data_IF_885164024535
#
_entry.id   IF_885164024535
#
_cell.length_a   1.000
_cell.length_b   1.000
_cell.length_c   1.000
_cell.angle_alpha   90.00
_cell.angle_beta   90.00
_cell.angle_gamma   90.00
#
_symmetry.space_group_name_H-M   'P 1'
#
loop_
_entity.id
_entity.type
_entity.pdbx_description
1 polymer ?
#
# COMPACT_ATOMS: atom_id res chain seq x y z
N UNK A 1 4.98 -5.78 14.10
CA UNK A 1 3.92 -5.41 13.88
C UNK A 1 2.91 -6.30 13.09
N UNK A 2 3.12 -6.46 11.90
CA UNK A 2 2.41 -7.57 10.80
C UNK A 2 2.93 -8.94 11.14
N UNK A 3 1.86 -10.03 11.15
CA UNK A 3 2.25 -11.42 11.03
C UNK A 3 0.84 -11.68 12.21
N UNK A 4 1.33 -12.95 12.92
CA UNK A 4 0.25 -13.48 13.69
C UNK A 4 0.45 -13.46 15.22
N UNK A 5 -0.52 -12.97 16.09
CA UNK A 5 -0.69 -12.63 17.51
C UNK A 5 -1.63 -13.97 18.06
N UNK A 6 -1.50 -14.64 19.17
CA UNK A 6 -2.35 -15.34 20.03
C UNK A 6 -3.63 -14.60 20.02
N UNK A 7 -4.68 -15.18 19.81
CA UNK A 7 -5.92 -14.56 20.39
C UNK A 7 -6.46 -14.65 21.91
N UNK A 8 -5.50 -13.61 22.84
CA UNK A 8 -5.55 -14.02 23.78
C UNK A 8 -5.94 -12.62 24.83
N UNK A 9 -5.79 -12.47 26.35
CA UNK A 9 -6.13 -11.12 27.00
C UNK A 9 -4.34 -10.61 26.90
N UNK A 10 -4.24 -9.48 26.07
CA UNK A 10 -3.48 -8.77 26.22
C UNK A 10 -3.27 -7.43 25.74
N UNK A 11 -2.38 -6.46 26.07
CA UNK A 11 -2.06 -4.63 25.74
C UNK A 11 -1.20 -4.94 25.11
N UNK A 12 -1.26 -4.45 23.75
CA UNK A 12 -0.46 -3.96 22.32
C UNK A 12 -0.13 -3.19 21.81
N UNK A 13 0.63 -2.68 20.76
CA UNK A 13 0.75 -1.00 20.13
C UNK A 13 0.87 -1.48 18.36
N UNK A 14 0.13 -0.59 18.16
CA UNK A 14 0.84 -1.13 16.42
C UNK A 14 0.30 0.31 15.93
N UNK A 15 1.91 0.64 15.74
CA UNK A 15 2.55 2.05 15.70
C UNK A 15 1.54 2.95 16.37
N UNK A 16 1.23 4.10 16.63
CA UNK A 16 0.50 4.90 17.33
C UNK A 16 -0.63 4.31 17.98
N UNK A 17 -0.84 3.26 17.86
CA UNK A 17 -2.51 2.99 18.16
C UNK A 17 -2.50 1.49 19.20
N UNK A 18 -2.74 2.03 20.55
CA UNK A 18 -3.06 1.29 21.60
C UNK A 18 -4.00 0.23 21.85
N UNK A 19 -3.93 -1.31 21.39
CA UNK A 19 -5.02 -2.60 21.44
C UNK A 19 -4.88 -2.93 22.86
N UNK A 20 -5.98 -3.16 23.17
CA UNK A 20 -6.84 -4.12 24.32
C UNK A 20 -7.41 -5.35 23.93
N UNK A 21 -6.81 -6.71 24.24
CA UNK A 21 -7.78 -7.72 24.19
C UNK A 21 -7.57 -7.91 26.06
N UNK A 22 -9.82 -8.10 26.51
CA UNK A 22 -9.40 -8.57 27.78
C UNK A 22 -10.27 -10.05 27.86
N UNK A 23 -10.36 -10.76 28.68
CA UNK A 23 -11.74 -11.21 29.26
C UNK A 23 -12.83 -10.91 29.74
N UNK A 24 -13.78 -11.14 28.98
CA UNK A 24 -15.31 -10.52 29.65
C UNK A 24 -16.41 -11.53 29.29
N UNK A 25 -16.77 -11.66 30.42
CA UNK A 25 -18.36 -12.90 30.42
C UNK A 25 -17.98 -14.22 29.25
N UNK A 26 -16.99 -14.95 29.60
CA UNK A 26 -16.19 -16.19 28.56
C UNK A 26 -16.08 -15.72 27.01
N UNK A 27 -16.18 -14.36 26.70
CA UNK A 27 -15.68 -14.28 25.63
C UNK A 27 -14.44 -13.19 25.85
N UNK A 28 -13.87 -12.83 24.77
CA UNK A 28 -12.82 -11.63 24.57
C UNK A 28 -13.37 -10.54 23.91
N UNK A 29 -13.05 -9.26 24.70
CA UNK A 29 -13.56 -7.72 24.37
C UNK A 29 -11.91 -7.23 23.67
N UNK A 30 -12.14 -7.07 22.39
CA UNK A 30 -11.15 -6.49 21.71
C UNK A 30 -11.66 -4.68 21.95
N UNK A 31 -10.38 -3.99 22.21
CA UNK A 31 -11.28 -2.32 22.04
C UNK A 31 -9.61 -1.58 21.36
N UNK A 32 -9.66 -0.58 20.51
CA UNK A 32 -8.49 0.23 20.34
C UNK A 32 -9.76 1.51 19.95
N UNK A 33 -8.93 2.92 20.93
CA UNK A 33 -9.81 3.98 20.96
C UNK A 33 -11.16 4.05 21.38
N UNK A 34 -11.98 4.50 20.25
CA UNK A 34 -13.44 4.40 20.52
C UNK A 34 -14.09 3.06 19.64
N UNK A 35 -13.17 1.87 19.34
CA UNK A 35 -13.64 1.01 18.87
C UNK A 35 -13.53 -0.17 19.75
N UNK A 36 -14.91 -1.13 19.61
CA UNK A 36 -15.20 -1.96 20.49
C UNK A 36 -15.85 -3.15 20.09
N UNK A 37 -15.12 -4.39 20.29
CA UNK A 37 -15.94 -5.38 19.88
C UNK A 37 -15.74 -7.11 20.83
N UNK A 38 -16.96 -7.64 20.80
CA UNK A 38 -16.75 -8.67 21.31
C UNK A 38 -16.66 -10.16 20.30
N UNK A 39 -15.46 -10.87 20.77
CA UNK A 39 -14.91 -11.83 20.05
C UNK A 39 -15.91 -13.27 21.18
N UNK A 40 -16.03 -14.50 20.11
CA UNK A 40 -15.97 -15.97 20.89
C UNK A 40 -14.80 -16.24 20.93
N UNK A 41 -14.57 -16.64 22.19
CA UNK A 41 -13.32 -17.29 22.41
C UNK A 41 -13.51 -18.66 21.05
N UNK A 42 -12.09 -18.73 20.13
CA UNK A 42 -11.53 -19.83 19.18
C UNK A 42 -9.87 -20.31 19.13
N UNK A 43 -10.06 -20.77 18.07
CA UNK A 43 -8.89 -21.28 17.91
C UNK A 43 -7.73 -20.64 16.61
N UNK A 44 -8.67 -19.26 16.25
CA UNK A 44 -7.88 -18.26 15.07
C UNK A 44 -7.28 -17.64 16.36
N UNK A 45 -6.25 -17.13 15.61
CA UNK A 45 -5.33 -16.36 16.02
C UNK A 45 -5.50 -14.96 15.08
N UNK A 46 -5.29 -14.05 15.66
CA UNK A 46 -5.36 -12.35 15.33
C UNK A 46 -4.28 -11.97 14.52
N UNK A 47 -4.67 -11.89 13.03
CA UNK A 47 -3.62 -11.66 11.90
C UNK A 47 -3.79 -10.52 11.49
N UNK A 48 -2.53 -9.23 11.36
CA UNK A 48 -2.03 -8.07 11.14
C UNK A 48 -1.37 -8.31 10.09
N UNK A 49 -2.24 -7.21 9.36
CA UNK A 49 -1.66 -7.46 7.61
C UNK A 49 -1.71 -5.85 6.53
N UNK A 50 -0.40 -5.40 6.07
CA UNK A 50 -1.03 -4.33 5.24
C UNK A 50 -2.62 -4.45 4.59
N UNK A 51 -3.07 -3.21 4.12
CA UNK A 51 -4.05 -2.82 3.24
C UNK A 51 -3.94 -1.69 2.10
N UNK A 52 -4.26 -1.83 1.00
CA UNK A 52 -3.97 -0.85 0.68
C UNK A 52 -5.09 0.41 0.84
N UNK A 53 -4.57 1.75 0.84
CA UNK A 53 -5.09 3.21 1.26
C UNK A 53 -6.72 2.97 0.41
N UNK A 54 -7.81 2.53 0.22
CA UNK A 54 -8.91 2.43 -0.15
C UNK A 54 -9.31 3.47 0.16
N UNK A 55 -9.69 3.88 1.21
CA UNK A 55 -10.36 5.27 1.64
C UNK A 55 -11.36 5.10 0.98
N UNK A 56 -12.43 6.29 0.52
CA UNK A 56 -13.80 6.53 -0.25
C UNK A 56 -14.30 5.62 -1.20
N UNK A 57 -13.51 4.37 -1.32
CA UNK A 57 -13.66 3.47 -2.72
C UNK A 57 -12.83 3.58 -3.83
N UNK A 58 -11.52 4.43 -3.76
CA UNK A 58 -10.79 4.74 -4.59
C UNK A 58 -9.86 3.51 -5.22
N UNK A 59 -9.92 3.61 -6.58
CA UNK A 59 -9.21 2.59 -7.27
C UNK A 59 -7.58 2.94 -7.60
N UNK A 60 -7.34 4.01 -7.27
CA UNK A 60 -6.06 4.53 -7.91
C UNK A 60 -5.37 5.32 -6.67
N UNK A 61 -3.95 5.22 -6.40
CA UNK A 61 -2.89 5.62 -5.97
C UNK A 61 -1.86 6.53 -7.10
N UNK A 62 -1.93 7.93 -6.65
CA UNK A 62 -1.05 8.84 -6.78
C UNK A 62 -0.17 9.26 -5.67
N UNK A 63 0.65 9.13 -6.70
CA UNK A 63 2.47 9.66 -5.45
C UNK A 63 2.77 10.83 -6.21
N UNK A 64 2.50 11.73 -5.95
CA UNK A 64 3.80 13.04 -6.61
C UNK A 64 4.71 13.10 -5.61
N UNK A 65 6.13 13.34 -6.73
CA UNK A 65 7.50 13.42 -6.11
C UNK A 65 7.29 14.75 -6.20
N UNK A 66 7.92 15.70 -4.56
CA UNK A 66 8.02 16.61 -3.94
C UNK A 66 9.32 17.25 -5.32
N UNK A 67 10.49 16.45 -5.80
CA UNK A 67 11.46 16.82 -6.88
C UNK A 67 10.75 16.12 -8.06
N UNK A 68 10.68 16.57 -8.81
CA UNK A 68 10.58 15.69 -9.95
C UNK A 68 11.64 14.98 -10.64
N UNK A 69 12.54 14.00 -11.37
CA UNK A 69 12.90 12.84 -11.34
C UNK A 69 13.32 13.37 -12.66
N UNK A 70 14.47 13.48 -13.54
CA UNK A 70 14.83 13.43 -14.96
C UNK A 70 16.03 12.82 -15.41
N UNK A 71 15.28 12.00 -16.46
CA UNK A 71 16.43 10.49 -16.65
C UNK A 71 15.94 10.82 -18.17
N UNK A 72 17.91 10.00 -18.53
CA UNK A 72 18.02 10.30 -19.69
C UNK A 72 17.37 9.67 -21.12
N UNK A 73 17.74 10.09 -22.31
CA UNK A 73 17.64 9.05 -23.02
C UNK A 73 17.83 7.57 -23.13
N UNK A 74 16.58 6.68 -23.46
CA UNK A 74 16.98 5.23 -23.12
C UNK A 74 17.90 4.33 -22.21
N UNK A 75 17.48 5.24 -20.85
CA UNK A 75 17.99 4.84 -19.44
C UNK A 75 16.68 4.75 -18.76
N UNK A 76 17.07 3.88 -16.85
CA UNK A 76 16.20 3.88 -16.48
C UNK A 76 16.65 4.21 -14.76
N UNK A 77 15.71 4.90 -13.97
CA UNK A 77 15.86 5.39 -12.50
C UNK A 77 14.73 4.32 -11.84
N UNK A 78 16.24 4.02 -11.02
CA UNK A 78 15.18 2.87 -9.76
C UNK A 78 15.11 3.94 -8.22
N UNK A 79 14.25 3.59 -7.91
CA UNK A 79 14.14 4.25 -6.38
C UNK A 79 12.84 4.15 -5.78
N UNK A 80 12.82 4.71 -4.07
CA UNK A 80 11.69 4.07 -3.37
C UNK A 80 11.06 5.46 -3.26
N UNK A 81 9.75 5.35 -3.10
CA UNK A 81 8.87 6.15 -2.62
C UNK A 81 8.21 6.09 -1.11
N UNK A 82 8.03 6.76 -0.36
CA UNK A 82 6.77 6.56 0.57
C UNK A 82 5.36 6.34 0.10
N UNK A 83 4.66 5.59 0.89
CA UNK A 83 3.30 5.46 0.42
C UNK A 83 2.18 5.27 1.39
N UNK A 84 1.29 5.56 1.22
CA UNK A 84 0.12 5.40 2.27
C UNK A 84 -0.53 4.10 2.09
N UNK A 85 -0.68 3.23 3.62
CA UNK A 85 -1.35 2.18 3.58
C UNK A 85 -2.31 2.14 4.56
N UNK A 86 -3.00 1.13 4.97
CA UNK A 86 -3.56 0.92 6.48
C UNK A 86 -3.50 -0.21 6.57
N UNK A 87 -3.94 -0.29 8.43
CA UNK A 87 -3.62 -1.86 8.70
C UNK A 87 -4.76 -2.81 8.92
N UNK A 88 -5.28 -3.67 8.37
CA UNK A 88 -6.26 -4.86 8.71
C UNK A 88 -6.16 -5.75 9.56
N UNK A 89 -6.96 -5.64 10.78
CA UNK A 89 -6.69 -7.20 11.78
C UNK A 89 -8.30 -7.66 11.13
N UNK A 90 -7.45 -9.52 11.45
CA UNK A 90 -8.89 -10.13 10.33
C UNK A 90 -8.43 -11.09 11.89
N UNK A 91 -9.96 -11.91 11.93
CA UNK A 91 -10.21 -13.27 12.36
C UNK A 91 -10.55 -14.24 11.19
N UNK A 92 -9.29 -15.24 11.00
CA UNK A 92 -9.46 -15.84 9.56
C UNK A 92 -9.51 -14.99 8.48
N UNK A 93 -10.59 -15.04 7.64
CA UNK A 93 -10.87 -14.13 6.44
C UNK A 93 -11.87 -12.93 6.89
N UNK A 94 -12.29 -12.91 7.78
CA UNK A 94 -13.51 -11.59 8.74
C UNK A 94 -12.24 -10.40 8.67
N UNK A 95 -12.73 -9.32 8.43
CA UNK A 95 -12.47 -8.41 8.89
C UNK A 95 -12.45 -7.98 10.41
N UNK A 96 -11.87 -7.90 11.56
CA UNK A 96 -11.65 -7.41 12.30
C UNK A 96 -11.85 -5.83 12.82
N UNK A 97 -10.89 -5.19 12.19
CA UNK A 97 -10.33 -3.70 12.43
C UNK A 97 -9.52 -3.01 11.61
N UNK A 98 -9.60 -2.07 11.35
CA UNK A 98 -8.95 -1.59 10.10
C UNK A 98 -8.21 -0.14 11.03
N UNK A 99 -6.99 0.19 11.03
CA UNK A 99 -6.44 1.17 11.66
C UNK A 99 -5.63 1.99 10.15
N UNK A 100 -6.53 3.47 10.19
CA UNK A 100 -5.80 4.02 9.19
C UNK A 100 -4.71 4.66 9.75
N UNK A 101 -3.49 4.82 8.62
CA UNK A 101 -2.14 5.03 9.09
C UNK A 101 -1.65 6.52 9.10
N UNK A 102 -2.54 7.43 7.99
CA UNK A 102 -2.61 8.82 7.93
C UNK A 102 -3.65 9.78 7.50
N UNK A 103 -3.30 10.23 6.95
CA UNK A 103 -4.70 11.60 6.38
C UNK A 103 -4.97 11.19 5.56
N UNK A 104 -6.37 11.19 4.93
CA UNK A 104 -6.97 11.11 3.39
C UNK A 104 -7.19 11.74 2.91
N UNK A 105 -6.45 12.49 1.77
CA UNK A 105 -6.07 13.01 0.33
C UNK A 105 -6.51 12.11 -0.53
N UNK A 106 -6.88 13.47 -1.63
CA UNK A 106 -7.56 13.11 -2.66
C UNK A 106 -7.15 13.82 -3.88
N UNK A 107 -7.21 13.25 -5.47
CA UNK A 107 -7.29 13.90 -6.35
C UNK A 107 -7.74 13.51 -7.55
N UNK A 108 -7.65 14.19 -8.80
CA UNK A 108 -8.36 13.62 -9.82
C UNK A 108 -7.26 12.74 -10.41
N UNK A 109 -7.48 11.92 -11.29
CA UNK A 109 -6.52 11.25 -12.23
C UNK A 109 -6.97 10.95 -13.58
N UNK A 110 -6.32 12.00 -14.34
CA UNK A 110 -7.29 12.05 -15.72
C UNK A 110 -7.81 13.58 -15.71
N UNK A 111 -8.37 13.73 -16.79
CA UNK A 111 -9.43 15.23 -16.76
C UNK A 111 -10.70 15.18 -15.73
N UNK A 112 -11.01 16.30 -15.80
CA UNK A 112 -11.93 16.68 -14.77
C UNK A 112 -13.56 16.04 -15.08
N UNK A 113 -13.64 15.19 -16.29
CA UNK A 113 -14.84 15.11 -16.81
C UNK A 113 -15.13 13.89 -17.22
N UNK A 114 -13.75 12.98 -17.07
CA UNK A 114 -13.84 11.97 -17.19
C UNK A 114 -12.42 11.08 -16.40
N UNK A 115 -12.28 11.67 -15.29
CA UNK A 115 -11.28 11.30 -14.47
C UNK A 115 -11.21 10.34 -13.27
N UNK A 116 -10.45 9.51 -12.89
CA UNK A 116 -11.30 8.75 -11.48
C UNK A 116 -10.72 9.50 -10.25
N UNK A 117 -11.28 9.46 -9.52
CA UNK A 117 -11.04 10.15 -7.57
C UNK A 117 -9.53 8.80 -7.46
N UNK A 118 -8.72 9.28 -7.27
CA UNK A 118 -7.42 8.71 -6.72
C UNK A 118 -6.70 9.40 -5.14
N UNK A 119 -6.78 7.49 -4.67
CA UNK A 119 -5.78 8.62 -3.30
C UNK A 119 -4.18 9.30 -3.63
N UNK A 120 -4.32 10.34 -2.57
CA UNK A 120 -3.47 11.53 -3.11
C UNK A 120 -1.99 11.14 -2.01
N UNK A 121 -1.01 10.99 -2.49
CA UNK A 121 0.18 11.35 -1.83
C UNK A 121 1.19 12.36 -2.19
N UNK A 122 2.43 12.87 -0.85
CA UNK A 122 2.98 13.68 -1.70
C UNK A 122 4.58 12.90 -1.20
N UNK A 123 5.75 12.49 -2.36
CA UNK A 123 6.81 11.91 -1.60
C UNK A 123 8.10 12.32 -2.03
N UNK A 124 8.82 12.30 -0.71
CA UNK A 124 10.63 12.42 -1.77
C UNK A 124 10.56 11.47 -2.42
N UNK A 125 11.88 11.49 -3.27
CA UNK A 125 12.42 10.17 -4.25
C UNK A 125 13.34 9.90 -3.35
N UNK A 126 13.36 8.33 -2.77
CA UNK A 126 15.15 8.09 -2.17
C UNK A 126 15.56 7.35 -3.02
N UNK A 127 16.70 7.35 -3.51
CA UNK A 127 17.68 6.02 -4.15
C UNK A 127 17.90 4.83 -3.11
N UNK A 128 17.73 4.96 -1.59
CA UNK A 128 17.49 3.58 -0.59
C UNK A 128 16.39 3.60 -0.17
N UNK A 129 15.84 2.28 0.61
CA UNK A 129 14.35 2.16 0.99
C UNK A 129 14.05 3.34 2.19
N UNK A 130 13.12 4.00 2.24
CA UNK A 130 13.34 5.19 3.14
C UNK A 130 12.54 4.31 4.58
N UNK A 131 12.84 4.95 5.85
CA UNK A 131 12.36 4.96 7.25
C UNK A 131 10.64 5.21 7.34
N UNK A 132 10.53 4.49 6.83
CA UNK A 132 8.44 4.61 6.42
C UNK A 132 7.85 2.89 6.15
N UNK A 133 6.66 3.22 7.61
CA UNK A 133 6.37 2.03 7.19
C UNK A 133 5.47 1.62 6.12
N UNK A 134 5.47 2.27 4.88
CA UNK A 134 4.77 1.63 3.64
C UNK A 134 5.34 2.27 3.04
N UNK A 135 6.37 1.88 1.82
CA UNK A 135 7.03 1.99 0.71
C UNK A 135 6.59 1.32 -0.82
N UNK A 136 6.54 1.89 -1.80
CA UNK A 136 6.62 1.87 -3.06
C UNK A 136 8.02 2.11 -3.86
N UNK A 137 8.46 0.56 -4.29
CA UNK A 137 9.61 0.35 -4.97
C UNK A 137 9.20 0.78 -6.97
N UNK A 138 9.90 1.65 -7.32
CA UNK A 138 9.83 2.06 -8.55
C UNK A 138 10.83 1.77 -9.87
N UNK A 139 10.44 1.70 -11.12
CA UNK A 139 11.14 2.18 -12.05
C UNK A 139 11.04 3.25 -12.89
N UNK A 140 11.40 3.94 -13.47
CA UNK A 140 10.79 5.16 -14.38
C UNK A 140 11.72 4.50 -15.44
N UNK A 141 11.50 4.16 -16.61
CA UNK A 141 11.85 4.11 -17.71
C UNK A 141 11.74 5.09 -18.93
N UNK A 142 12.83 5.45 -19.51
CA UNK A 142 12.55 6.49 -20.48
C UNK A 142 13.43 5.82 -21.95
N UNK A 143 12.09 5.03 -22.30
CA UNK A 143 12.23 4.94 -23.85
C UNK A 143 12.58 5.48 -24.81
N UNK A 144 12.27 6.95 -24.67
CA UNK A 144 12.36 7.69 -26.16
C UNK A 144 13.72 8.22 -25.93
N UNK A 145 14.37 9.17 -27.44
CA UNK A 145 15.55 9.21 -27.57
C UNK A 145 15.49 11.26 -26.57
N UNK A 146 15.00 11.35 -25.99
CA UNK A 146 14.86 13.10 -25.48
C UNK A 146 14.98 13.02 -23.78
N UNK A 147 15.68 13.48 -23.27
CA UNK A 147 14.83 13.71 -21.52
C UNK A 147 13.66 13.80 -21.49
N UNK A 148 13.36 13.22 -19.96
CA UNK A 148 12.08 12.97 -19.69
C UNK A 148 11.96 13.26 -17.92
N UNK A 149 11.27 13.96 -17.86
CA UNK A 149 10.75 13.93 -16.54
C UNK A 149 9.15 13.86 -16.09
N UNK A 150 9.81 12.99 -14.80
CA UNK A 150 8.95 11.93 -13.89
C UNK A 150 8.55 12.93 -12.72
N UNK A 151 6.58 13.26 -12.79
CA UNK A 151 6.42 14.06 -11.56
C UNK A 151 5.74 12.90 -10.59
N UNK A 152 5.36 12.04 -11.18
CA UNK A 152 4.46 11.00 -10.09
C UNK A 152 4.69 9.96 -11.21
N UNK A 153 3.91 8.97 -9.27
CA UNK A 153 3.26 7.69 -10.17
C UNK A 153 2.13 7.35 -10.04
N UNK A 154 1.20 6.60 -10.68
CA UNK A 154 -0.47 6.27 -10.37
C UNK A 154 -0.46 4.54 -10.76
N UNK A 155 -0.83 4.63 -10.09
CA UNK A 155 -0.67 2.76 -10.05
C UNK A 155 -2.30 2.15 -9.18
N UNK A 156 -3.34 1.04 -10.06
CA UNK A 156 -4.35 0.67 -9.33
C UNK A 156 -3.93 0.25 -7.96
N UNK A 157 -4.38 0.48 -7.19
CA UNK A 157 -4.67 0.08 -5.98
C UNK A 157 -5.91 -1.18 -5.08
N UNK A 158 -7.16 -0.62 -6.05
CA UNK A 158 -7.91 -1.86 -6.21
C UNK A 158 -7.48 -3.29 -6.28
N UNK A 159 -7.59 -4.25 -5.25
CA UNK A 159 -7.29 -5.49 -5.44
C UNK A 159 -5.91 -5.93 -5.57
N UNK A 160 -5.23 -4.68 -5.33
CA UNK A 160 -3.86 -5.02 -5.24
C UNK A 160 -3.43 -5.80 -4.19
N UNK A 161 -2.21 -6.85 -4.21
CA UNK A 161 -1.68 -7.87 -3.16
C UNK A 161 -0.56 -6.56 -3.00
N UNK A 162 -0.64 -6.52 -1.62
CA UNK A 162 0.90 -5.92 -0.60
C UNK A 162 1.78 -6.89 -0.18
N UNK A 163 2.91 -6.69 0.14
CA UNK A 163 3.83 -7.84 0.68
C UNK A 163 4.17 -6.94 1.68
N UNK A 164 4.80 -7.70 2.81
CA UNK A 164 5.34 -7.19 4.50
C UNK A 164 6.02 -8.09 4.91
N UNK A 165 7.13 -7.40 5.48
CA UNK A 165 8.06 -7.56 6.30
C UNK A 165 7.54 -7.31 8.18
N UNK A 166 8.01 -8.10 9.24
CA UNK A 166 7.45 -8.00 10.65
C UNK A 166 7.04 -6.06 10.51
N UNK A 167 7.62 -5.62 10.28
CA UNK A 167 7.42 -3.84 10.53
C UNK A 167 7.16 -3.02 9.83
N UNK A 168 7.33 -3.39 8.33
CA UNK A 168 6.92 -2.54 6.62
C UNK A 168 6.00 -3.33 6.10
N UNK A 169 5.33 -2.83 5.47
CA UNK A 169 4.88 -2.72 4.17
C UNK A 169 5.17 -2.48 2.70
N UNK A 170 4.97 -3.11 1.68
CA UNK A 170 5.13 -2.71 0.36
C UNK A 170 4.08 -3.02 -1.08
N UNK A 171 3.77 -1.78 -1.61
CA UNK A 171 3.01 -2.00 -3.14
C UNK A 171 4.01 -3.05 -4.02
N UNK A 172 3.41 -3.79 -4.67
CA UNK A 172 4.33 -4.20 -5.41
C UNK A 172 5.41 -3.77 -6.71
N UNK A 173 6.27 -3.74 -6.99
CA UNK A 173 7.13 -2.92 -7.68
C UNK A 173 6.59 -1.98 -9.08
N UNK A 174 6.70 -0.99 -8.87
CA UNK A 174 6.00 -0.37 -9.47
C UNK A 174 6.47 0.20 -11.22
N UNK A 175 6.38 0.45 -12.34
CA UNK A 175 7.32 0.59 -13.56
C UNK A 175 6.66 1.24 -14.16
N UNK A 176 7.18 2.39 -14.22
CA UNK A 176 6.47 3.60 -15.79
C UNK A 176 7.45 4.01 -16.65
N UNK A 177 7.18 3.42 -17.84
CA UNK A 177 7.69 3.54 -18.99
C UNK A 177 6.92 4.66 -20.20
N UNK A 178 7.99 5.42 -20.75
CA UNK A 178 7.75 6.22 -21.67
C UNK A 178 8.05 6.07 -22.72
N UNK A 179 7.61 5.61 -23.57
CA UNK A 179 7.61 5.43 -25.32
C UNK A 179 6.41 6.27 -26.11
N UNK A 180 7.63 7.02 -27.02
CA UNK A 180 7.01 7.83 -28.12
C UNK A 180 5.78 9.16 -27.32
N UNK A 181 6.16 9.64 -26.62
CA UNK A 181 5.43 10.64 -26.20
C UNK A 181 4.01 9.87 -25.15
N UNK A 182 4.15 8.54 -25.04
CA UNK A 182 2.84 7.87 -24.17
C UNK A 182 3.58 7.03 -22.79
N UNK A 183 2.79 7.54 -21.93
CA UNK A 183 3.32 7.07 -20.70
C UNK A 183 2.46 5.50 -20.06
N UNK A 184 3.37 4.61 -20.17
CA UNK A 184 2.47 2.93 -19.62
C UNK A 184 3.07 2.98 -18.41
N UNK A 185 1.85 2.84 -17.87
CA UNK A 185 2.35 2.21 -16.36
C UNK A 185 2.19 0.56 -16.16
N UNK A 186 3.17 0.02 -15.62
CA UNK A 186 3.14 -1.45 -15.21
C UNK A 186 3.33 -1.45 -13.67
N UNK A 187 1.89 -1.83 -13.26
CA UNK A 187 2.43 -2.44 -11.83
C UNK A 187 2.62 -4.39 -11.69
N UNK A 188 3.14 -4.65 -11.34
CA UNK A 188 4.39 -5.84 -11.87
C UNK A 188 3.77 -6.99 -10.91
N UNK A 189 2.29 -6.85 -10.13
CA UNK A 189 2.52 -7.80 -9.32
C UNK A 189 3.49 -8.42 -8.23
N UNK A 190 4.38 -8.07 -8.53
CA UNK A 190 5.80 -8.88 -7.96
C UNK A 190 6.38 -8.50 -6.65
N UNK A 191 6.90 -9.39 -5.97
CA UNK A 191 7.51 -8.91 -4.54
C UNK A 191 8.31 -7.45 -4.79
N UNK A 192 9.05 -6.68 -4.09
CA UNK A 192 9.58 -5.81 -4.11
C UNK A 192 11.43 -6.39 -3.98
N UNK A 193 11.28 -7.37 -3.10
CA UNK A 193 12.29 -8.11 -2.50
C UNK A 193 12.09 -9.17 -1.66
N UNK A 194 12.87 -10.62 -1.96
CA UNK A 194 12.94 -11.68 -1.13
C UNK A 194 12.24 -11.18 0.49
N UNK A 195 11.60 -12.52 0.15
CA UNK A 195 11.17 -13.17 2.01
C UNK A 195 10.07 -12.11 2.51
N UNK A 196 9.70 -11.44 1.70
CA UNK A 196 8.73 -10.84 1.91
C UNK A 196 7.27 -11.86 1.90
N UNK A 197 6.07 -11.41 3.19
CA UNK A 197 5.14 -12.33 3.03
C UNK A 197 3.82 -11.99 2.10
N UNK A 198 3.21 -12.46 0.87
CA UNK A 198 1.66 -11.50 0.70
C UNK A 198 0.69 -11.66 1.68
N UNK A 199 0.03 -10.47 1.26
CA UNK A 199 -1.38 -10.90 2.19
C UNK A 199 -2.43 -11.48 1.23
N UNK A 200 -2.63 -12.07 0.38
CA UNK A 200 -3.23 -12.69 -0.33
C UNK A 200 -2.55 -13.69 -0.96
N UNK A 201 -2.61 -14.85 -1.50
CA UNK A 201 -2.00 -15.78 -2.71
C UNK A 201 -1.98 -14.61 -4.04
N UNK A 202 -1.46 -14.67 -5.16
CA UNK A 202 -0.97 -14.01 -6.24
C UNK A 202 -1.69 -14.79 -6.91
N UNK A 203 -3.30 -14.78 -7.14
CA UNK A 203 -3.64 -14.77 -8.56
C UNK A 203 -3.19 -13.44 -9.71
N UNK A 204 -2.12 -14.39 -10.59
CA UNK A 204 -1.88 -13.14 -11.60
C UNK A 204 -3.26 -12.34 -12.10
N UNK A 205 -3.37 -11.21 -11.91
CA UNK A 205 -4.12 -10.45 -11.92
C UNK A 205 -3.18 -9.93 -13.60
N UNK A 206 -4.49 -9.55 -14.46
CA UNK A 206 -4.23 -9.27 -15.94
C UNK A 206 -3.31 -8.32 -15.96
N UNK A 207 -2.05 -8.65 -16.43
CA UNK A 207 -1.12 -6.99 -16.65
C UNK A 207 -2.31 -6.08 -16.75
N UNK A 208 -2.30 -5.29 -16.14
CA UNK A 208 -2.91 -3.81 -15.96
C UNK A 208 -2.13 -2.86 -17.04
N UNK A 209 -2.04 -2.77 -18.08
CA UNK A 209 -1.80 -2.26 -19.31
C UNK A 209 -2.88 -0.97 -19.55
N UNK A 210 -2.79 0.34 -18.79
CA UNK A 210 -3.79 1.31 -19.73
C UNK A 210 -2.66 2.20 -20.12
N UNK A 211 -2.92 2.85 -21.17
CA UNK A 211 -2.07 3.59 -21.77
C UNK A 211 -2.63 5.19 -21.38
N UNK A 212 -1.95 5.98 -21.20
CA UNK A 212 -2.08 7.44 -20.80
C UNK A 212 -1.62 7.75 -21.92
#
# INVERSE_FOLDING_TARGET
MFGYRPLIPEKFQIENQEIEIEEKDGMLRYTRGNTSKLIKKSSYSLKIVPRPAFGYGVHYLTINFKEPVIVPPKDTFRGYVESPCDIELKLGDMELDVIKLGKEKYTIYGTVDIGDISRYHLSEVYTKEPDSPCVTKFILSNGSNYWKTFEKLVFPIWETIMYYSEDKAYYPTIINITKNGTVELLNTAKTPKNGLNGTKNVTPVSNFLRRI
#
